data_IF_828010708073
#
_entry.id   IF_828010708073
#
_cell.length_a   1.000
_cell.length_b   1.000
_cell.length_c   1.000
_cell.angle_alpha   90.00
_cell.angle_beta   90.00
_cell.angle_gamma   90.00
#
_symmetry.space_group_name_H-M   'P 1'
#
loop_
_entity.id
_entity.type
_entity.pdbx_description
1 polymer ?
#
# COMPACT_ATOMS: atom_id res chain seq x y z
N UNK A 1 12.97 5.76 9.74
CA UNK A 1 11.97 6.62 8.90
C UNK A 1 11.48 8.01 9.70
N UNK A 2 11.32 9.18 8.97
CA UNK A 2 10.78 10.70 9.59
C UNK A 2 9.13 9.83 10.30
N UNK A 3 8.86 10.23 11.14
CA UNK A 3 7.24 10.25 11.56
C UNK A 3 6.41 10.74 10.75
N UNK A 4 6.62 11.77 10.12
CA UNK A 4 5.71 12.40 8.90
C UNK A 4 5.66 11.45 7.82
N UNK A 5 6.50 10.87 6.80
CA UNK A 5 6.98 9.80 5.98
C UNK A 5 5.95 9.20 6.34
N UNK A 6 6.17 8.35 7.52
CA UNK A 6 4.92 7.43 7.92
C UNK A 6 4.18 7.59 7.78
N UNK A 7 2.92 8.68 8.15
CA UNK A 7 1.94 9.12 8.43
C UNK A 7 1.64 9.12 6.48
N UNK A 8 2.37 9.58 5.94
CA UNK A 8 1.55 10.34 4.40
C UNK A 8 2.06 9.10 3.62
N UNK A 9 2.94 7.49 4.10
CA UNK A 9 2.68 6.14 3.49
C UNK A 9 1.57 5.62 4.13
N UNK A 10 1.24 6.09 5.13
CA UNK A 10 -0.54 5.59 5.70
C UNK A 10 -1.37 5.65 5.30
N UNK A 11 -1.30 7.05 5.11
CA UNK A 11 -2.55 7.60 4.05
C UNK A 11 -3.32 7.10 2.95
N UNK A 12 -1.57 6.92 1.75
CA UNK A 12 -1.92 6.57 0.58
C UNK A 12 -2.24 4.92 0.23
N UNK A 13 -1.93 4.35 1.44
CA UNK A 13 -2.40 3.12 1.78
C UNK A 13 -4.24 2.76 2.28
N UNK A 14 -4.36 3.72 2.58
CA UNK A 14 -6.00 3.93 3.19
C UNK A 14 -6.66 4.63 2.33
N UNK A 15 -6.40 5.62 1.18
CA UNK A 15 -6.93 6.16 0.03
C UNK A 15 -6.48 4.76 -1.12
N UNK A 16 -5.78 4.11 -1.03
CA UNK A 16 -5.78 3.02 -2.39
C UNK A 16 -6.94 2.22 -1.88
N UNK A 17 -6.98 1.67 -0.53
CA UNK A 17 -8.05 0.77 -0.27
C UNK A 17 -9.82 1.02 0.23
N UNK A 18 -9.63 2.17 -0.12
CA UNK A 18 -10.91 3.16 0.59
C UNK A 18 -11.54 3.42 -0.80
N UNK A 19 -11.90 2.41 -1.74
CA UNK A 19 -12.53 2.68 -2.58
C UNK A 19 -13.87 3.56 -2.87
N UNK A 20 -15.20 2.94 -1.94
CA UNK A 20 -16.10 3.96 -2.13
C UNK A 20 -16.12 5.20 -1.29
N UNK A 21 -14.83 5.63 -0.69
CA UNK A 21 -14.58 6.99 0.23
C UNK A 21 -15.22 7.38 1.12
N UNK A 22 -15.68 6.40 2.17
CA UNK A 22 -16.49 6.22 2.89
C UNK A 22 -15.94 7.24 3.95
N UNK A 23 -14.60 6.84 3.90
CA UNK A 23 -13.40 7.46 5.05
C UNK A 23 -12.95 6.20 5.91
N UNK A 24 -13.24 5.37 5.41
CA UNK A 24 -13.24 3.53 6.49
C UNK A 24 -12.83 2.79 5.65
N UNK A 25 -11.90 1.41 6.89
CA UNK A 25 -11.84 0.35 5.78
C UNK A 25 -12.08 -1.02 7.04
N UNK A 26 -12.75 -1.79 6.13
CA UNK A 26 -13.16 -2.84 6.86
C UNK A 26 -11.96 -4.14 7.41
N UNK A 27 -12.28 -4.73 8.33
CA UNK A 27 -11.01 -5.86 8.89
C UNK A 27 -10.97 -6.46 7.73
N UNK A 28 -11.53 -7.03 6.70
CA UNK A 28 -11.02 -7.95 5.42
C UNK A 28 -10.08 -6.77 4.45
N UNK A 29 -10.16 -5.56 4.34
CA UNK A 29 -9.42 -4.72 3.38
C UNK A 29 -8.26 -4.22 4.09
N UNK A 30 -8.23 -4.67 5.27
CA UNK A 30 -7.02 -4.23 6.40
C UNK A 30 -6.48 -5.48 6.23
N UNK A 31 -7.02 -6.37 5.81
CA UNK A 31 -6.24 -7.98 6.25
C UNK A 31 -5.74 -8.03 4.79
N UNK A 32 -6.02 -8.09 3.37
CA UNK A 32 -5.89 -7.76 2.43
C UNK A 32 -4.61 -6.74 2.34
N UNK A 33 -4.48 -5.40 2.87
CA UNK A 33 -3.21 -4.61 2.52
C UNK A 33 -2.37 -5.07 3.73
N UNK A 34 -2.45 -6.25 4.76
CA UNK A 34 -1.05 -6.48 5.18
C UNK A 34 -0.54 -7.54 4.07
N UNK A 35 -1.71 -8.76 3.92
CA UNK A 35 -0.92 -9.91 3.39
C UNK A 35 0.00 -9.05 1.63
N UNK A 36 -1.00 -8.22 1.16
CA UNK A 36 0.21 -6.98 -0.55
C UNK A 36 1.01 -6.84 0.39
N UNK A 37 1.27 -6.68 1.60
CA UNK A 37 2.61 -5.60 1.78
C UNK A 37 3.68 -7.13 2.50
N UNK A 38 2.82 -8.24 2.04
CA UNK A 38 3.76 -9.84 3.08
C UNK A 38 4.15 -9.70 4.22
N UNK A 39 2.82 -9.03 5.06
CA UNK A 39 2.74 -8.57 6.44
C UNK A 39 1.71 -10.08 6.86
N UNK A 40 2.29 -11.68 6.96
CA UNK A 40 1.91 -12.72 7.56
C UNK A 40 1.80 -12.52 9.00
N UNK A 41 0.25 -12.09 9.44
CA UNK A 41 -0.06 -11.98 11.25
C UNK A 41 -0.53 -12.95 11.44
N UNK A 42 -0.68 -14.51 10.76
CA UNK A 42 -0.91 -15.62 11.58
C UNK A 42 -3.20 -15.40 11.24
N UNK A 43 -3.48 -15.44 10.77
CA UNK A 43 -4.70 -15.40 10.54
C UNK A 43 -5.65 -15.52 11.25
N UNK A 44 -5.61 -16.40 12.47
CA UNK A 44 -7.04 -16.37 13.82
C UNK A 44 -6.75 -15.46 14.77
N UNK A 45 -5.93 -14.91 14.95
CA UNK A 45 -5.38 -13.73 16.46
C UNK A 45 -5.73 -12.76 16.02
N UNK A 46 -5.80 -12.44 14.22
CA UNK A 46 -4.95 -10.95 14.07
C UNK A 46 -6.73 -10.07 14.07
N UNK A 47 -7.60 -10.40 12.93
CA UNK A 47 -8.88 -10.15 13.02
C UNK A 47 -9.70 -9.68 14.26
N UNK A 48 -9.67 -10.93 15.24
CA UNK A 48 -10.18 -10.84 16.15
C UNK A 48 -9.82 -9.64 16.99
N UNK A 49 -8.36 -9.28 17.14
CA UNK A 49 -8.13 -8.42 18.16
C UNK A 49 -8.04 -7.11 17.67
N UNK A 50 -8.30 -6.95 16.21
CA UNK A 50 -8.99 -5.71 15.57
C UNK A 50 -10.00 -5.49 15.69
N UNK A 51 -11.17 -5.94 15.70
CA UNK A 51 -12.45 -6.31 15.64
C UNK A 51 -12.53 -5.67 17.22
N UNK A 52 -12.02 -6.50 18.12
CA UNK A 52 -12.27 -6.12 19.83
C UNK A 52 -12.06 -4.77 19.79
N UNK A 53 -11.04 -4.49 19.08
CA UNK A 53 -9.92 -2.94 20.07
C UNK A 53 -11.19 -1.85 19.44
N UNK A 54 -11.34 -2.02 17.63
CA UNK A 54 -11.71 -1.01 17.11
C UNK A 54 -12.68 -1.24 16.16
N UNK A 55 -13.84 -2.24 16.48
CA UNK A 55 -14.84 -2.52 15.49
C UNK A 55 -14.57 -2.96 14.51
N UNK A 56 -15.92 -3.15 13.35
CA UNK A 56 -15.71 -3.71 12.15
C UNK A 56 -15.03 -2.52 11.14
N UNK A 57 -15.20 -1.93 11.45
CA UNK A 57 -14.91 -0.79 10.37
C UNK A 57 -13.79 0.37 10.78
N UNK A 58 -12.79 0.31 10.47
CA UNK A 58 -11.40 1.43 11.25
C UNK A 58 -11.97 2.88 10.42
N UNK A 59 -11.50 4.04 11.20
CA UNK A 59 -11.71 5.13 10.42
C UNK A 59 -9.12 5.43 10.43
N UNK A 60 -9.18 6.72 9.59
CA UNK A 60 -7.98 6.61 8.86
C UNK A 60 -7.05 6.21 10.48
N UNK A 61 -7.36 7.25 11.74
CA UNK A 61 -6.62 7.14 12.23
C UNK A 61 -6.37 6.13 13.04
N UNK A 62 -7.28 5.13 13.05
CA UNK A 62 -7.38 4.17 13.85
C UNK A 62 -6.55 2.79 13.00
N UNK A 63 -6.31 3.16 11.76
CA UNK A 63 -5.59 2.40 10.70
C UNK A 63 -4.31 2.75 10.91
N UNK A 64 -4.35 3.92 11.00
CA UNK A 64 -2.48 4.39 11.78
C UNK A 64 -2.42 4.07 13.02
N UNK A 65 -2.54 3.98 13.55
CA UNK A 65 -2.52 3.25 15.48
C UNK A 65 -2.31 1.97 15.00
N UNK A 66 -3.11 1.33 14.47
CA UNK A 66 -2.91 -0.27 14.19
C UNK A 66 -1.58 -0.30 13.60
N UNK A 67 -1.02 0.04 12.34
CA UNK A 67 -0.52 -0.45 11.65
C UNK A 67 1.37 0.63 12.20
N UNK A 68 1.28 1.18 12.86
CA UNK A 68 1.96 1.93 13.61
C UNK A 68 2.51 0.56 14.98
N UNK A 69 1.65 -0.34 15.55
CA UNK A 69 1.46 -1.11 17.03
C UNK A 69 2.27 -2.51 16.13
N UNK A 70 2.26 -2.75 15.10
CA UNK A 70 2.93 -4.16 14.02
C UNK A 70 4.27 -4.12 13.85
N UNK A 71 4.89 -4.89 14.83
CA UNK A 71 6.41 -5.31 15.06
C UNK A 71 6.69 -5.80 13.73
N UNK A 72 8.15 -5.54 13.17
CA UNK A 72 8.59 -6.35 12.53
C UNK A 72 8.26 -6.12 11.06
N UNK A 73 8.00 -4.71 10.14
CA UNK A 73 7.99 -4.50 8.65
C UNK A 73 8.97 -4.90 7.99
N UNK A 74 9.52 -5.91 7.85
CA UNK A 74 10.63 -6.47 7.34
C UNK A 74 10.80 -6.65 5.60
N UNK A 75 9.42 -6.39 5.25
CA UNK A 75 9.35 -6.15 3.76
C UNK A 75 8.01 -5.21 3.80
N UNK A 76 7.71 -4.34 4.10
CA UNK A 76 6.69 -3.09 3.49
C UNK A 76 6.85 -2.93 2.14
N UNK A 77 5.58 -2.39 1.72
CA UNK A 77 5.66 -1.44 0.22
C UNK A 77 6.24 -0.30 0.40
N UNK A 78 6.36 0.20 1.23
CA UNK A 78 6.88 1.98 1.60
C UNK A 78 8.58 1.31 1.58
N UNK A 79 9.38 0.47 2.09
CA UNK A 79 10.64 0.38 1.94
C UNK A 79 10.98 -0.05 0.41
N UNK A 80 10.28 -0.86 0.02
CA UNK A 80 9.89 -1.32 -1.78
C UNK A 80 10.00 0.31 -2.60
N UNK A 81 9.09 0.96 -2.24
CA UNK A 81 8.74 2.38 -2.89
C UNK A 81 9.83 3.42 -2.94
N UNK A 82 10.69 2.99 -1.17
CA UNK A 82 11.64 4.33 -1.18
C UNK A 82 13.22 3.80 -2.15
N UNK A 83 13.04 2.52 -2.26
CA UNK A 83 14.09 1.59 -3.02
C UNK A 83 14.11 2.14 -4.13
N UNK A 84 13.04 2.52 -4.81
CA UNK A 84 13.15 3.44 -5.99
C UNK A 84 13.71 4.61 -6.41
N UNK A 85 14.57 4.65 -7.79
CA UNK A 85 14.72 6.01 -7.93
C UNK A 85 13.88 7.25 -7.81
N UNK A 86 13.69 8.00 -6.63
CA UNK A 86 12.95 9.29 -6.27
C UNK A 86 13.28 10.31 -7.02
N UNK A 87 12.91 10.87 -7.57
CA UNK A 87 12.89 12.36 -8.54
C UNK A 87 12.38 13.27 -7.94
N UNK A 88 11.29 12.83 -7.21
CA UNK A 88 10.87 14.10 -6.46
C UNK A 88 9.70 12.79 -5.13
N UNK A 89 10.28 13.56 -3.69
CA UNK A 89 9.17 13.03 -2.66
C UNK A 89 7.95 12.61 -3.05
N UNK A 90 7.83 11.40 -2.67
CA UNK A 90 6.79 10.35 -2.55
C UNK A 90 6.39 10.11 -4.67
N UNK A 91 7.08 10.56 -5.15
CA UNK A 91 7.11 10.73 -6.70
C UNK A 91 8.45 9.79 -7.39
N UNK A 92 8.08 8.45 -8.46
CA UNK A 92 9.02 7.75 -8.94
C UNK A 92 8.52 7.74 -10.40
N UNK A 93 9.62 7.74 -11.36
CA UNK A 93 9.77 6.71 -12.69
C UNK A 93 8.80 6.04 -13.10
N UNK A 94 7.68 5.47 -13.83
CA UNK A 94 7.57 4.28 -14.48
C UNK A 94 8.68 3.46 -14.83
N UNK A 95 9.54 3.64 -15.56
CA UNK A 95 10.51 3.10 -15.94
C UNK A 95 11.54 2.70 -14.24
N UNK A 96 11.93 3.26 -13.36
CA UNK A 96 11.80 3.04 -11.70
C UNK A 96 11.52 2.10 -11.25
N UNK A 97 10.09 2.25 -11.55
CA UNK A 97 9.08 0.86 -11.13
C UNK A 97 9.24 -0.53 -11.92
N UNK A 98 9.41 -0.62 -13.13
CA UNK A 98 9.54 -1.32 -13.85
C UNK A 98 10.96 -2.27 -13.62
N UNK A 99 11.90 -1.65 -13.06
CA UNK A 99 13.67 -1.74 -13.02
C UNK A 99 13.33 -2.45 -11.89
N UNK A 100 13.16 -2.17 -10.48
CA UNK A 100 12.73 -2.45 -9.41
C UNK A 100 11.90 -3.77 -9.33
N UNK A 101 10.66 -3.33 -9.84
CA UNK A 101 9.87 -4.99 -9.94
C UNK A 101 10.52 -5.99 -10.79
N UNK A 102 10.97 -5.82 -11.41
CA UNK A 102 12.20 -6.96 -12.58
C UNK A 102 13.00 -7.36 -11.56
N UNK A 103 13.92 -6.82 -10.78
CA UNK A 103 14.85 -7.01 -10.03
C UNK A 103 14.03 -7.96 -8.65
N UNK A 104 12.83 -7.65 -8.28
CA UNK A 104 12.26 -8.13 -7.45
C UNK A 104 11.59 -9.26 -7.84
N UNK A 105 11.59 -9.91 -9.08
CA UNK A 105 11.13 -10.68 -9.36
C UNK A 105 9.35 -10.98 -9.32
N UNK A 106 9.07 -9.92 -9.18
CA UNK A 106 7.62 -9.53 -9.58
C UNK A 106 6.81 -9.78 -10.57
N UNK A 107 6.26 -10.84 -10.92
CA UNK A 107 5.44 -10.89 -12.40
C UNK A 107 4.13 -10.07 -13.19
N UNK A 108 4.25 -10.11 -14.46
CA UNK A 108 3.71 -8.99 -14.45
C UNK A 108 3.80 -7.68 -14.41
N UNK A 109 5.19 -7.07 -14.33
CA UNK A 109 5.45 -5.92 -13.97
C UNK A 109 5.35 -4.87 -14.95
N UNK A 110 5.24 -5.13 -16.09
CA UNK A 110 4.59 -4.08 -17.56
C UNK A 110 3.70 -4.58 -17.04
N UNK A 111 2.70 -4.72 -17.12
CA UNK A 111 1.11 -4.74 -16.86
C UNK A 111 0.57 -3.99 -16.06
N UNK A 112 1.55 -3.89 -14.73
CA UNK A 112 1.31 -2.84 -13.96
C UNK A 112 1.00 -1.40 -14.22
N UNK A 113 2.58 -1.13 -15.07
CA UNK A 113 3.49 -0.14 -15.41
C UNK A 113 2.52 0.41 -16.22
N UNK A 114 1.71 -0.29 -17.26
CA UNK A 114 0.60 0.33 -18.04
C UNK A 114 -0.63 0.25 -17.32
N UNK A 115 -0.82 0.04 -16.38
CA UNK A 115 -2.23 0.65 -15.44
C UNK A 115 -2.01 2.47 -15.13
N UNK A 116 -0.45 2.25 -14.36
CA UNK A 116 -0.43 3.55 -13.59
C UNK A 116 -0.44 4.63 -14.44
N UNK A 117 -1.28 5.70 -14.25
CA UNK A 117 -1.63 6.96 -13.74
C UNK A 117 -0.35 7.66 -13.41
N UNK A 118 -0.12 8.57 -14.85
CA UNK A 118 0.70 9.75 -14.56
C UNK A 118 0.18 11.06 -14.32
N UNK A 119 0.10 12.13 -13.31
CA UNK A 119 -1.26 13.54 -13.41
C UNK A 119 -0.52 14.42 -14.58
N UNK A 120 -1.31 14.85 -15.12
CA UNK A 120 -0.60 16.16 -15.99
C UNK A 120 0.18 16.89 -15.10
N UNK A 121 0.01 17.44 -13.37
CA UNK A 121 0.41 17.99 -12.57
C UNK A 121 1.45 17.60 -11.59
N UNK A 122 2.02 16.17 -12.25
CA UNK A 122 2.77 15.06 -11.64
C UNK A 122 4.26 15.28 -11.97
N UNK A 123 4.05 16.18 -13.65
CA UNK A 123 5.30 15.86 -13.75
C UNK A 123 5.40 14.91 -14.75
N UNK A 124 4.51 14.10 -15.13
CA UNK A 124 4.82 12.48 -16.00
C UNK A 124 5.51 11.31 -14.81
N UNK A 125 5.23 11.93 -13.59
CA UNK A 125 5.48 11.11 -12.20
C UNK A 125 4.75 10.43 -12.01
N UNK A 126 4.63 8.79 -11.07
CA UNK A 126 3.74 7.90 -10.66
C UNK A 126 4.21 8.20 -9.21
N UNK A 127 3.34 8.76 -8.61
CA UNK A 127 2.81 8.91 -7.09
C UNK A 127 2.78 7.58 -6.48
N UNK A 128 3.00 7.67 -4.80
CA UNK A 128 3.03 6.29 -4.04
C UNK A 128 1.30 5.53 -4.16
N UNK A 129 0.63 6.22 -3.82
CA UNK A 129 -0.84 6.33 -4.12
C UNK A 129 -1.46 5.51 -5.61
N UNK A 130 -0.71 6.17 -6.23
CA UNK A 130 -1.30 5.54 -7.78
C UNK A 130 -0.51 3.90 -7.23
N UNK A 131 0.54 4.00 -7.23
CA UNK A 131 1.50 2.39 -7.50
C UNK A 131 0.57 1.75 -6.66
N UNK A 132 -0.11 1.93 -5.29
CA UNK A 132 -0.46 1.08 -4.28
C UNK A 132 -1.88 0.78 -5.07
N UNK A 133 -2.65 1.57 -5.81
CA UNK A 133 -3.71 1.42 -6.59
C UNK A 133 -3.61 0.32 -7.35
N UNK A 134 -3.15 0.30 -8.71
CA UNK A 134 -3.04 -0.55 -9.52
C UNK A 134 -2.05 -1.64 -8.76
N UNK A 135 -1.08 -2.21 -7.88
CA UNK A 135 -0.95 -3.17 -7.18
C UNK A 135 -1.86 -3.77 -6.72
N UNK A 136 -3.02 -2.99 -5.63
CA UNK A 136 -3.59 -3.84 -5.03
C UNK A 136 -5.23 -4.69 -5.66
N UNK A 137 -5.65 -3.31 -7.04
CA UNK A 137 -5.96 -4.05 -7.56
C UNK A 137 -5.46 -5.42 -8.27
N UNK A 138 -4.33 -5.76 -8.73
CA UNK A 138 -3.87 -6.46 -9.85
C UNK A 138 -3.55 -8.11 -8.54
N UNK A 139 -3.32 -7.62 -7.47
CA UNK A 139 -3.35 -8.74 -6.35
C UNK A 139 -5.16 -9.32 -5.63
N UNK A 140 -5.84 -8.44 -6.23
CA UNK A 140 -7.30 -8.70 -6.30
C UNK A 140 -8.15 -9.46 -7.26
N UNK A 141 -7.79 -9.35 -8.42
CA UNK A 141 -8.48 -9.88 -9.68
C UNK A 141 -7.40 -11.12 -9.89
N UNK A 142 -6.45 -11.41 -8.86
CA UNK A 142 -5.62 -13.06 -9.25
C UNK A 142 -6.27 -13.95 -7.78
N UNK A 143 -7.21 -13.61 -7.29
CA UNK A 143 -7.60 -14.18 -6.11
C UNK A 143 -9.44 -14.26 -6.43
N UNK A 144 -9.35 -14.35 -7.95
CA UNK A 144 -11.19 -14.51 -8.39
C UNK A 144 -11.13 -16.04 -8.62
#
# INVERSE_FOLDING_TARGET
MAEDDTIKFLNAEFNAMDKDNDGKLSSTEISEILIYQGIDLGERGFQTRLIEKYGTLLTKEQFQEFMQSIPNKKRDLRTIFKSFHQERDGYTSKESILEKLTEMRINDAQALIDQMEIGVDDGGLVSYENFLRVYFKSKQQTHS
#
